data_IF_079338741091
#
_entry.id   IF_079338741091
#
_cell.length_a   1.000
_cell.length_b   1.000
_cell.length_c   1.000
_cell.angle_alpha   90.00
_cell.angle_beta   90.00
_cell.angle_gamma   90.00
#
_symmetry.space_group_name_H-M   'P 1'
#
loop_
_entity.id
_entity.type
_entity.pdbx_description
1 polymer ?
#
# COMPACT_ATOMS: atom_id res chain seq x y z
N UNK A 1 -39.01 -3.67 -1.03
CA UNK A 1 -39.46 -4.15 -2.91
C UNK A 1 -38.41 -3.13 -3.21
N UNK A 2 -37.49 -3.41 -4.02
CA UNK A 2 -36.28 -2.77 -4.86
C UNK A 2 -36.46 -3.33 -6.40
N UNK A 3 -36.41 -2.47 -6.74
CA UNK A 3 -36.79 -2.13 -8.36
C UNK A 3 -35.78 -2.90 -9.57
N UNK A 4 -36.27 -3.63 -10.25
CA UNK A 4 -35.62 -4.68 -11.01
C UNK A 4 -35.21 -3.72 -12.23
N UNK A 5 -35.27 -2.34 -12.95
CA UNK A 5 -35.21 -2.05 -14.08
C UNK A 5 -33.60 -1.72 -14.85
N UNK A 6 -32.65 -2.21 -14.26
CA UNK A 6 -31.37 -2.43 -14.78
C UNK A 6 -31.58 -3.51 -16.05
N UNK A 7 -31.44 -2.90 -17.01
CA UNK A 7 -31.75 -4.21 -18.47
C UNK A 7 -30.63 -4.45 -18.87
N UNK A 8 -30.21 -5.43 -19.26
CA UNK A 8 -29.08 -5.62 -20.58
C UNK A 8 -28.69 -5.23 -21.22
N UNK A 9 -29.54 -3.79 -21.71
CA UNK A 9 -29.23 -2.47 -22.82
C UNK A 9 -28.72 -1.50 -21.83
N UNK A 10 -28.64 -1.30 -20.77
CA UNK A 10 -27.57 -0.66 -19.54
C UNK A 10 -26.13 -1.15 -19.98
N UNK A 11 -26.05 -2.66 -19.33
CA UNK A 11 -24.91 -3.17 -19.58
C UNK A 11 -24.24 -3.31 -20.23
N UNK A 12 -24.75 -3.36 -21.88
CA UNK A 12 -23.96 -3.44 -23.08
C UNK A 12 -23.76 -1.92 -23.65
N UNK A 13 -24.21 -0.78 -23.02
CA UNK A 13 -24.18 0.42 -23.22
C UNK A 13 -23.06 1.22 -22.15
N UNK A 14 -22.62 0.45 -21.27
CA UNK A 14 -21.47 0.59 -20.56
C UNK A 14 -20.05 0.20 -20.87
N UNK A 15 -20.40 -1.34 -21.79
CA UNK A 15 -19.27 -1.93 -22.63
C UNK A 15 -19.23 -1.18 -23.73
N UNK A 16 -19.71 -0.22 -24.87
CA UNK A 16 -19.77 0.33 -25.91
C UNK A 16 -19.09 1.71 -25.35
N UNK A 17 -19.46 1.98 -24.19
CA UNK A 17 -18.12 3.49 -23.40
C UNK A 17 -17.25 2.96 -23.29
N UNK A 18 -16.76 1.23 -22.69
CA UNK A 18 -15.23 1.17 -22.14
C UNK A 18 -14.65 0.70 -23.47
N UNK A 19 -15.59 0.39 -24.38
CA UNK A 19 -14.58 0.29 -25.84
C UNK A 19 -14.16 1.24 -27.12
N UNK A 20 -15.03 2.84 -26.69
CA UNK A 20 -14.34 3.73 -26.95
C UNK A 20 -12.87 4.53 -26.13
N UNK A 21 -13.05 3.91 -25.12
CA UNK A 21 -11.95 4.29 -24.13
C UNK A 21 -10.70 3.02 -24.47
N UNK A 22 -10.92 1.93 -24.67
CA UNK A 22 -9.73 0.98 -25.29
C UNK A 22 -9.48 1.45 -26.49
N UNK A 23 -9.97 2.28 -27.54
CA UNK A 23 -9.14 3.31 -28.73
C UNK A 23 -8.51 4.66 -28.66
N UNK A 24 -8.65 4.72 -27.41
CA UNK A 24 -7.79 5.62 -26.89
C UNK A 24 -6.05 5.31 -26.20
N UNK A 25 -6.77 4.10 -25.75
CA UNK A 25 -5.69 3.42 -25.36
C UNK A 25 -4.49 2.87 -25.63
N UNK A 26 -5.32 2.05 -26.84
CA UNK A 26 -4.04 1.53 -28.64
C UNK A 26 -3.06 2.13 -28.82
N UNK A 27 -3.46 3.73 -29.32
CA UNK A 27 -2.74 4.78 -29.86
C UNK A 27 -1.63 4.62 -29.12
N UNK A 28 -1.84 5.26 -27.78
CA UNK A 28 -0.75 4.97 -26.50
C UNK A 28 0.03 3.71 -26.49
N UNK A 29 -0.39 2.87 -26.24
CA UNK A 29 0.22 1.25 -26.32
C UNK A 29 1.28 1.13 -27.41
N UNK A 30 0.67 1.84 -28.58
CA UNK A 30 1.53 1.19 -29.15
C UNK A 30 2.65 2.55 -29.49
N UNK A 31 3.14 3.72 -28.92
CA UNK A 31 4.04 4.11 -28.54
C UNK A 31 5.09 3.78 -27.36
N UNK A 32 4.49 2.82 -26.51
CA UNK A 32 5.17 2.09 -25.40
C UNK A 32 6.68 1.24 -25.79
N UNK A 33 6.16 0.62 -27.26
CA UNK A 33 7.29 -0.48 -27.71
C UNK A 33 8.40 0.66 -28.65
N UNK A 34 8.33 1.95 -28.71
CA UNK A 34 9.42 3.11 -28.96
C UNK A 34 10.13 3.72 -28.09
N UNK A 35 9.85 3.31 -26.44
CA UNK A 35 10.68 3.99 -25.24
C UNK A 35 11.99 3.10 -25.59
N UNK A 36 12.82 3.45 -26.47
CA UNK A 36 13.95 3.26 -26.29
C UNK A 36 14.48 4.61 -25.39
N UNK A 37 15.11 3.85 -24.44
CA UNK A 37 15.40 5.47 -23.27
C UNK A 37 16.35 6.20 -23.84
N UNK A 38 15.96 7.25 -23.97
CA UNK A 38 16.63 8.63 -24.40
C UNK A 38 17.73 8.36 -22.92
N UNK A 39 19.43 8.54 -23.04
CA UNK A 39 19.65 8.67 -22.67
C UNK A 39 20.12 9.81 -21.56
N UNK A 40 19.98 10.67 -22.03
CA UNK A 40 20.20 12.23 -21.97
C UNK A 40 18.44 12.59 -21.36
N UNK A 41 18.24 12.00 -20.28
CA UNK A 41 16.86 12.50 -19.31
C UNK A 41 17.81 13.70 -18.21
N UNK A 42 17.37 14.97 -18.90
CA UNK A 42 17.54 16.14 -18.00
C UNK A 42 17.19 16.32 -16.37
N UNK A 43 16.61 14.86 -15.83
CA UNK A 43 16.59 15.32 -14.16
C UNK A 43 17.19 15.98 -13.27
N UNK A 44 17.11 16.72 -13.04
CA UNK A 44 18.05 17.40 -12.48
C UNK A 44 17.62 17.54 -11.21
N UNK A 45 18.68 16.86 -10.75
CA UNK A 45 19.02 15.98 -9.05
C UNK A 45 18.92 14.57 -8.72
N UNK A 46 19.22 14.20 -7.96
CA UNK A 46 19.67 12.38 -7.45
C UNK A 46 18.71 11.92 -6.06
N UNK A 47 18.05 11.23 -6.36
CA UNK A 47 16.80 10.49 -5.77
C UNK A 47 18.73 9.94 -5.01
N UNK A 48 17.74 8.90 -3.80
CA UNK A 48 18.75 7.84 -3.59
C UNK A 48 18.73 6.73 -5.02
N UNK A 49 17.82 6.66 -5.23
CA UNK A 49 18.34 5.75 -6.69
C UNK A 49 18.77 6.32 -8.04
N UNK A 50 19.08 5.69 -8.66
CA UNK A 50 19.33 5.82 -9.69
C UNK A 50 18.40 6.23 -11.20
N UNK A 51 18.61 7.15 -12.01
CA UNK A 51 17.18 8.02 -12.36
C UNK A 51 17.30 6.95 -13.52
N UNK A 52 18.00 6.32 -14.12
CA UNK A 52 17.92 5.74 -14.98
C UNK A 52 17.29 3.59 -14.40
N UNK A 53 17.52 3.21 -13.25
CA UNK A 53 16.19 2.80 -12.66
C UNK A 53 14.84 2.45 -12.93
N UNK A 54 14.12 3.49 -13.05
CA UNK A 54 12.95 4.29 -13.52
C UNK A 54 12.48 4.40 -15.10
N UNK A 55 11.71 3.61 -15.57
CA UNK A 55 10.78 3.82 -16.53
C UNK A 55 9.78 5.31 -16.73
N UNK A 56 10.41 6.61 -15.84
CA UNK A 56 9.00 7.52 -16.04
C UNK A 56 9.69 8.27 -17.51
N UNK A 57 8.24 8.69 -17.59
CA UNK A 57 8.09 9.67 -19.08
C UNK A 57 9.02 10.57 -18.70
N UNK A 58 9.96 12.07 -19.44
CA UNK A 58 10.69 12.42 -19.13
C UNK A 58 10.56 13.35 -18.42
N UNK A 59 9.32 14.37 -18.36
CA UNK A 59 8.68 15.48 -17.51
C UNK A 59 7.81 15.02 -16.62
N UNK A 60 7.36 13.66 -16.37
CA UNK A 60 6.73 13.32 -15.34
C UNK A 60 7.35 13.16 -13.79
N UNK A 61 6.58 14.07 -12.93
CA UNK A 61 6.96 14.38 -11.57
C UNK A 61 5.86 12.94 -11.11
N UNK A 62 6.68 11.88 -10.65
CA UNK A 62 5.23 10.45 -9.88
C UNK A 62 5.55 10.88 -8.48
N UNK A 63 4.48 11.45 -7.44
CA UNK A 63 4.77 11.20 -6.65
C UNK A 63 3.24 10.66 -5.38
N UNK A 64 3.15 9.52 -6.48
CA UNK A 64 1.60 8.62 -5.85
C UNK A 64 2.30 6.82 -5.80
N UNK A 65 3.39 6.95 -5.09
CA UNK A 65 4.03 5.79 -4.93
C UNK A 65 2.85 4.60 -3.82
N UNK A 66 2.17 5.29 -3.01
CA UNK A 66 1.29 4.83 -1.86
C UNK A 66 0.26 4.35 -2.84
N UNK A 67 -0.25 4.78 -3.87
CA UNK A 67 -0.86 3.65 -4.74
C UNK A 67 -0.38 2.76 -5.53
N UNK A 68 0.78 3.29 -6.37
CA UNK A 68 1.11 2.04 -6.99
C UNK A 68 2.80 2.51 -7.51
N UNK A 69 3.57 1.26 -6.76
CA UNK A 69 5.01 2.05 -6.82
C UNK A 69 5.68 1.53 -8.03
N UNK A 70 6.57 2.20 -8.79
CA UNK A 70 7.19 2.13 -9.61
C UNK A 70 7.98 0.70 -10.06
N UNK A 71 8.06 -0.29 -10.67
CA UNK A 71 9.50 -1.07 -10.28
C UNK A 71 10.18 -0.80 -11.00
N UNK A 72 11.36 -1.15 -10.84
CA UNK A 72 12.65 -0.80 -11.22
C UNK A 72 13.22 -1.50 -12.09
N UNK A 73 14.55 -1.01 -12.98
CA UNK A 73 14.75 -1.86 -13.80
C UNK A 73 15.03 -3.46 -13.46
N UNK A 74 16.31 -3.03 -12.79
CA UNK A 74 16.77 -4.41 -11.94
C UNK A 74 15.51 -5.18 -11.56
N UNK A 75 14.48 -5.00 -10.79
CA UNK A 75 13.66 -5.90 -10.48
C UNK A 75 12.74 -6.01 -11.61
N UNK A 76 12.63 -5.50 -12.83
CA UNK A 76 12.08 -6.23 -14.11
C UNK A 76 12.77 -7.00 -14.93
N UNK A 77 13.50 -6.80 -14.68
CA UNK A 77 14.60 -7.49 -15.62
C UNK A 77 15.17 -8.86 -14.69
N UNK A 78 15.01 -9.04 -13.60
CA UNK A 78 14.77 -10.39 -13.09
C UNK A 78 13.40 -11.29 -13.67
N UNK A 79 12.41 -10.01 -12.85
CA UNK A 79 11.34 -10.88 -13.44
C UNK A 79 10.92 -11.19 -14.55
N UNK A 80 11.58 -10.56 -15.78
CA UNK A 80 11.47 -10.94 -17.48
C UNK A 80 12.11 -12.19 -17.60
N UNK A 81 13.39 -12.35 -17.00
CA UNK A 81 14.81 -13.46 -16.50
C UNK A 81 13.81 -14.77 -16.13
N UNK A 82 12.95 -14.74 -15.42
CA UNK A 82 12.54 -15.61 -14.82
C UNK A 82 11.11 -16.30 -15.37
N UNK A 83 10.67 -14.90 -16.56
CA UNK A 83 9.34 -15.59 -17.09
C UNK A 83 10.07 -16.33 -18.33
N UNK A 84 11.37 -15.79 -18.79
CA UNK A 84 11.96 -16.38 -20.03
C UNK A 84 12.09 -17.57 -19.94
N UNK A 85 12.83 -18.06 -18.62
CA UNK A 85 13.51 -19.49 -18.12
C UNK A 85 12.19 -20.55 -17.54
N UNK A 86 11.34 -20.22 -17.01
CA UNK A 86 9.75 -20.84 -16.81
C UNK A 86 9.25 -21.49 -18.20
N UNK A 87 8.93 -20.60 -19.38
CA UNK A 87 8.87 -20.55 -20.17
C UNK A 87 9.63 -21.86 -20.98
N UNK A 88 10.70 -22.04 -20.88
CA UNK A 88 11.80 -22.95 -21.57
C UNK A 88 10.99 -24.43 -21.23
N UNK A 89 10.62 -24.72 -20.34
CA UNK A 89 9.77 -26.01 -19.64
C UNK A 89 8.91 -25.79 -18.35
N UNK A 90 7.59 -25.41 -19.16
CA UNK A 90 6.87 -24.95 -17.47
C UNK A 90 6.78 -25.78 -16.29
N UNK A 91 6.40 -27.43 -16.49
CA UNK A 91 6.38 -28.19 -15.79
C UNK A 91 7.75 -28.36 -14.96
N UNK A 92 8.93 -28.45 -15.59
CA UNK A 92 10.45 -28.85 -15.24
C UNK A 92 10.22 -27.64 -14.41
N UNK A 93 10.71 -26.35 -14.83
CA UNK A 93 11.17 -25.08 -14.10
C UNK A 93 10.09 -24.86 -12.59
N UNK A 94 8.94 -24.75 -13.21
CA UNK A 94 7.46 -24.23 -12.04
C UNK A 94 7.60 -25.23 -11.20
N UNK A 95 7.84 -26.81 -11.22
CA UNK A 95 7.54 -27.45 -9.83
C UNK A 95 8.88 -28.12 -9.34
N UNK A 96 9.83 -27.20 -9.82
CA UNK A 96 11.47 -27.43 -9.68
C UNK A 96 12.31 -26.16 -8.93
N UNK A 97 13.20 -25.95 -9.87
CA UNK A 97 14.35 -24.98 -9.56
C UNK A 97 13.33 -23.66 -8.84
N UNK A 98 12.32 -23.21 -9.23
CA UNK A 98 11.54 -21.71 -9.29
C UNK A 98 10.58 -22.01 -8.15
N UNK A 99 10.10 -23.15 -7.79
CA UNK A 99 9.36 -23.60 -6.55
C UNK A 99 10.29 -23.31 -4.89
N UNK A 100 11.67 -24.15 -5.36
CA UNK A 100 12.58 -23.79 -4.46
C UNK A 100 12.79 -22.23 -4.36
N UNK A 101 12.93 -21.50 -5.42
CA UNK A 101 13.30 -20.00 -5.05
C UNK A 101 12.07 -19.22 -4.71
N UNK A 102 11.51 -19.92 -4.83
CA UNK A 102 9.86 -18.58 -4.36
C UNK A 102 9.92 -18.77 -2.70
N UNK A 103 10.61 -20.57 -2.07
CA UNK A 103 10.48 -20.21 -0.80
C UNK A 103 11.85 -19.37 -0.25
N UNK A 104 12.93 -19.36 -1.09
CA UNK A 104 14.16 -18.41 -0.82
C UNK A 104 13.39 -17.10 -0.45
N UNK A 105 13.00 -16.69 -1.49
CA UNK A 105 12.23 -15.39 -1.50
C UNK A 105 11.52 -14.99 -0.19
N UNK A 106 10.55 -15.76 0.05
CA UNK A 106 9.61 -16.06 1.73
C UNK A 106 11.06 -15.28 3.34
N UNK A 107 11.79 -16.43 2.68
CA UNK A 107 13.31 -16.75 4.07
C UNK A 107 14.36 -14.87 3.76
N UNK A 108 14.44 -14.38 2.36
CA UNK A 108 14.36 -13.23 2.28
C UNK A 108 13.55 -12.03 2.74
N UNK A 109 11.98 -12.00 2.59
CA UNK A 109 11.36 -11.26 3.58
C UNK A 109 11.34 -11.19 4.47
N UNK A 110 10.93 -12.46 5.36
CA UNK A 110 11.56 -12.92 6.56
C UNK A 110 12.81 -12.03 7.58
N UNK A 111 13.83 -12.36 6.76
CA UNK A 111 14.60 -11.18 7.36
C UNK A 111 14.43 -10.22 7.40
N UNK A 112 13.86 -9.45 6.28
CA UNK A 112 13.40 -8.00 5.53
C UNK A 112 12.66 -7.62 6.74
N UNK A 113 11.83 -8.69 7.49
CA UNK A 113 10.46 -8.08 8.21
C UNK A 113 10.45 -8.39 10.00
N UNK A 114 12.38 -8.73 10.11
CA UNK A 114 12.06 -9.63 11.42
C UNK A 114 11.59 -10.65 11.50
N UNK A 115 11.21 -11.52 11.12
CA UNK A 115 10.19 -12.90 11.32
C UNK A 115 11.20 -14.05 10.69
N UNK A 116 10.46 -15.17 11.10
CA UNK A 116 10.56 -16.28 10.52
C UNK A 116 10.27 -16.47 9.19
N UNK A 117 10.61 -17.68 8.41
CA UNK A 117 10.15 -18.03 7.28
C UNK A 117 8.77 -18.89 7.24
N UNK A 118 8.62 -19.48 8.18
CA UNK A 118 7.25 -20.05 8.65
C UNK A 118 6.29 -19.02 9.05
N UNK A 119 6.58 -17.85 9.20
CA UNK A 119 5.28 -16.64 9.52
C UNK A 119 5.62 -15.80 8.29
N UNK A 120 5.88 -16.40 7.43
CA UNK A 120 5.50 -15.44 6.40
C UNK A 120 4.67 -16.26 4.89
N UNK A 121 3.63 -15.56 4.55
CA UNK A 121 2.79 -16.11 3.54
C UNK A 121 3.10 -15.01 2.51
N UNK A 122 3.21 -15.68 0.98
CA UNK A 122 3.49 -15.03 -0.29
C UNK A 122 1.87 -14.70 -0.12
N UNK A 123 1.58 -13.15 -0.93
CA UNK A 123 0.04 -13.10 -1.35
C UNK A 123 0.20 -12.11 -2.60
N UNK A 124 -1.29 -11.78 -2.97
CA UNK A 124 -1.08 -10.81 -4.32
C UNK A 124 -1.16 -9.53 -3.69
N UNK A 125 -1.45 -9.31 -2.46
CA UNK A 125 -1.79 -7.35 -2.37
C UNK A 125 -1.88 -7.89 -0.68
N UNK A 126 -1.62 -6.49 0.19
CA UNK A 126 -2.80 -6.66 1.49
C UNK A 126 -3.96 -6.80 1.46
N UNK A 127 -5.05 -6.08 0.58
CA UNK A 127 -6.39 -7.09 0.75
C UNK A 127 -6.18 -8.60 0.52
N UNK A 128 -5.31 -8.88 0.30
CA UNK A 128 -5.75 -10.91 0.04
C UNK A 128 -5.16 -10.87 1.45
N UNK A 129 -3.98 -10.94 1.88
CA UNK A 129 -3.69 -10.72 3.02
C UNK A 129 -4.93 -10.38 4.25
N UNK A 130 -5.51 -9.77 4.14
CA UNK A 130 -6.19 -9.12 5.20
C UNK A 130 -7.66 -9.90 5.58
N UNK A 131 -7.86 -10.42 3.85
CA UNK A 131 -9.20 -11.25 3.80
C UNK A 131 -8.48 -12.93 4.21
N UNK A 132 -7.62 -13.36 4.02
CA UNK A 132 -7.18 -15.10 4.35
C UNK A 132 -7.13 -14.49 6.01
N UNK A 133 -6.50 -13.63 6.80
CA UNK A 133 -6.98 -13.71 8.20
C UNK A 133 -8.38 -13.26 8.88
N UNK A 134 -8.98 -12.42 8.68
CA UNK A 134 -10.31 -12.23 8.62
C UNK A 134 -11.22 -13.41 8.41
N UNK A 135 -11.28 -13.82 7.51
CA UNK A 135 -12.43 -15.44 6.75
C UNK A 135 -11.38 -16.69 7.80
N UNK A 136 -10.11 -16.87 8.26
CA UNK A 136 -9.65 -17.46 8.81
C UNK A 136 -10.03 -17.36 10.48
N UNK A 137 -10.54 -16.58 11.12
CA UNK A 137 -10.57 -16.45 12.22
C UNK A 137 -11.71 -16.94 12.50
N UNK A 138 -11.91 -17.50 13.90
CA UNK A 138 -13.40 -18.21 14.14
C UNK A 138 -14.13 -16.73 14.78
N UNK A 139 -15.44 -16.84 15.19
CA UNK A 139 -15.87 -15.88 15.28
C UNK A 139 -17.29 -16.30 16.22
N UNK A 140 -17.93 -15.81 17.06
CA UNK A 140 -19.19 -16.46 17.78
C UNK A 140 -19.87 -15.26 17.45
N UNK A 141 -21.34 -15.15 17.55
CA UNK A 141 -22.38 -14.10 17.05
C UNK A 141 -22.03 -13.11 18.62
N UNK A 142 -22.17 -11.49 17.72
CA UNK A 142 -21.80 -10.78 18.81
C UNK A 142 -20.69 -10.64 19.34
N UNK A 143 -19.33 -10.96 18.94
CA UNK A 143 -18.16 -10.43 18.66
C UNK A 143 -17.77 -9.36 18.55
N UNK A 144 -17.21 -8.67 18.50
CA UNK A 144 -16.76 -7.33 18.05
C UNK A 144 -15.03 -7.50 17.55
N UNK A 145 -15.12 -6.65 16.27
CA UNK A 145 -13.84 -5.77 15.57
C UNK A 145 -13.89 -3.96 15.84
N UNK A 146 -12.62 -3.84 16.52
CA UNK A 146 -12.94 -2.71 16.58
C UNK A 146 -11.62 -2.22 15.33
N UNK A 147 -11.93 -0.77 14.46
CA UNK A 147 -11.28 -0.44 13.35
C UNK A 147 -11.28 1.46 13.65
N UNK A 148 -10.82 1.47 12.54
CA UNK A 148 -10.60 3.32 12.11
C UNK A 148 -11.76 3.54 11.61
N UNK A 149 -11.65 5.00 11.32
CA UNK A 149 -13.17 5.66 10.60
C UNK A 149 -11.98 6.28 9.08
N UNK A 150 -10.82 6.01 9.06
CA UNK A 150 -9.53 5.98 7.69
C UNK A 150 -9.11 4.91 7.71
N UNK A 151 -9.80 4.17 7.57
CA UNK A 151 -9.23 2.33 6.99
C UNK A 151 -8.80 2.72 5.71
N UNK A 152 -8.22 1.62 4.55
CA UNK A 152 -8.41 1.84 3.17
C UNK A 152 -9.47 0.92 2.98
N UNK A 153 -10.53 0.52 2.17
CA UNK A 153 -11.28 -0.42 1.43
C UNK A 153 -11.25 -1.31 1.84
N UNK A 154 -9.58 -1.75 0.90
CA UNK A 154 -8.94 -3.27 1.17
C UNK A 154 -8.70 -3.77 1.90
N UNK A 155 -8.06 -3.21 2.88
CA UNK A 155 -8.10 -3.66 4.76
C UNK A 155 -9.33 -3.51 5.52
N UNK A 156 -10.21 -3.11 4.88
CA UNK A 156 -11.98 -2.74 5.65
C UNK A 156 -12.64 -3.59 5.50
N UNK A 157 -13.21 -3.92 4.11
CA UNK A 157 -14.00 -5.09 3.73
C UNK A 157 -14.19 -5.68 3.90
N UNK A 158 -13.00 -7.01 4.18
CA UNK A 158 -12.97 -8.40 4.88
C UNK A 158 -13.58 -7.91 6.42
N UNK A 159 -13.86 -6.94 7.35
CA UNK A 159 -14.92 -7.18 8.53
C UNK A 159 -15.71 -6.60 8.07
N UNK A 160 -16.14 -6.04 7.08
CA UNK A 160 -17.66 -5.89 6.78
C UNK A 160 -18.34 -7.45 6.53
N UNK A 161 -17.55 -7.92 5.49
CA UNK A 161 -18.05 -9.52 5.21
C UNK A 161 -18.21 -10.26 6.60
N UNK A 162 -17.23 -9.96 7.58
CA UNK A 162 -16.97 -11.06 8.61
C UNK A 162 -18.41 -10.61 9.56
N UNK A 163 -18.53 -9.44 9.63
CA UNK A 163 -19.94 -8.54 9.99
C UNK A 163 -21.50 -9.22 9.72
N UNK A 164 -21.43 -9.37 8.45
CA UNK A 164 -22.15 -9.47 7.40
C UNK A 164 -22.53 -11.28 8.06
N UNK A 165 -21.58 -11.98 7.42
CA UNK A 165 -21.77 -13.51 7.84
C UNK A 165 -21.98 -13.78 9.19
N UNK A 166 -21.04 -13.75 9.52
CA UNK A 166 -20.84 -14.03 11.57
C UNK A 166 -21.62 -14.01 12.21
N UNK A 167 -22.49 -12.57 12.29
CA UNK A 167 -22.85 -11.67 12.99
C UNK A 167 -21.90 -10.83 14.28
N UNK A 168 -20.98 -10.37 13.87
CA UNK A 168 -19.86 -9.76 14.15
C UNK A 168 -20.55 -8.15 14.49
N UNK A 169 -20.01 -7.30 15.37
CA UNK A 169 -20.49 -6.28 15.26
C UNK A 169 -18.54 -5.12 15.00
N UNK A 170 -19.03 -4.11 14.30
CA UNK A 170 -18.15 -3.57 13.52
C UNK A 170 -17.87 -2.23 14.98
N UNK A 171 -17.09 -2.06 15.61
CA UNK A 171 -16.72 -0.91 16.31
C UNK A 171 -16.02 0.01 15.64
N UNK A 172 -15.89 1.60 15.77
CA UNK A 172 -15.32 2.50 14.48
C UNK A 172 -14.66 3.99 15.67
N UNK A 173 -13.44 3.82 15.75
CA UNK A 173 -12.99 4.94 16.55
C UNK A 173 -12.09 5.74 15.41
N UNK A 174 -12.84 6.64 15.54
CA UNK A 174 -12.50 7.89 15.01
C UNK A 174 -11.21 8.54 15.17
N UNK A 175 -10.38 8.79 13.97
CA UNK A 175 -9.00 9.33 14.25
C UNK A 175 -9.02 10.85 13.60
N UNK A 176 -8.95 11.88 14.14
CA UNK A 176 -8.96 13.15 13.49
C UNK A 176 -8.30 13.50 12.71
N UNK A 177 -8.19 14.41 11.49
CA UNK A 177 -7.33 14.85 10.63
C UNK A 177 -6.55 15.36 11.23
N UNK A 178 -5.05 15.18 11.06
CA UNK A 178 -4.55 16.13 11.79
C UNK A 178 -3.83 15.55 12.80
N UNK A 179 -4.38 14.82 13.50
CA UNK A 179 -4.15 13.94 14.81
C UNK A 179 -2.26 13.75 14.93
N UNK A 180 -1.38 14.16 16.43
CA UNK A 180 -0.91 14.17 16.56
C UNK A 180 0.14 13.99 17.73
N UNK A 181 -1.00 13.02 18.61
CA UNK A 181 -0.62 12.72 19.81
C UNK A 181 -1.07 10.89 20.21
N UNK A 182 0.27 10.23 19.75
CA UNK A 182 0.05 8.85 20.30
C UNK A 182 -0.94 8.26 21.06
N UNK A 183 -0.35 9.11 22.55
CA UNK A 183 -1.02 8.77 23.67
C UNK A 183 -3.20 8.73 23.70
N UNK A 184 -3.15 9.67 22.70
CA UNK A 184 -4.42 9.93 22.64
C UNK A 184 -5.17 9.26 21.57
N UNK A 185 -4.43 8.90 20.66
CA UNK A 185 -4.97 7.43 19.54
C UNK A 185 -4.95 6.04 20.45
N UNK A 186 -3.96 5.35 21.72
CA UNK A 186 -4.28 4.62 21.98
C UNK A 186 -5.34 5.05 23.31
N UNK A 187 -5.72 5.76 23.52
CA UNK A 187 -6.84 5.59 24.72
C UNK A 187 -7.82 6.38 24.12
N UNK A 188 -8.41 6.37 22.72
CA UNK A 188 -9.65 5.96 22.07
C UNK A 188 -9.58 4.40 22.00
N UNK A 189 -8.84 4.03 21.59
CA UNK A 189 -9.06 2.50 21.30
C UNK A 189 -9.23 2.11 22.72
N UNK A 190 -8.48 2.21 23.87
CA UNK A 190 -8.57 1.38 25.47
C UNK A 190 -10.13 1.83 25.86
N UNK A 191 -10.46 3.14 25.60
CA UNK A 191 -11.83 3.30 25.61
C UNK A 191 -13.06 2.81 24.85
N UNK A 192 -12.45 1.83 23.60
CA UNK A 192 -13.78 1.41 22.50
C UNK A 192 -13.77 0.13 23.25
N UNK A 193 -12.55 -0.66 23.40
CA UNK A 193 -12.66 -2.25 23.85
C UNK A 193 -13.45 -2.70 24.66
N UNK A 194 -14.06 -3.18 24.45
CA UNK A 194 -15.44 -3.98 25.08
C UNK A 194 -15.01 -5.35 25.69
N UNK A 195 -16.00 -6.33 26.49
CA UNK A 195 -15.30 -7.88 27.04
C UNK A 195 -15.47 -8.51 25.93
N UNK A 196 -16.23 -8.28 24.38
CA UNK A 196 -16.26 -9.04 23.16
C UNK A 196 -15.61 -8.50 22.37
N UNK A 197 -14.67 -7.59 22.35
CA UNK A 197 -13.88 -7.65 21.12
C UNK A 197 -12.45 -8.30 21.41
N UNK A 198 -12.78 -9.33 19.93
CA UNK A 198 -11.41 -9.92 19.71
C UNK A 198 -10.06 -9.23 19.32
N UNK A 199 -10.80 -8.23 18.10
CA UNK A 199 -9.51 -7.84 17.09
C UNK A 199 -10.11 -6.34 17.07
N UNK A 200 -8.21 -5.86 17.17
CA UNK A 200 -8.23 -4.58 17.10
C UNK A 200 -7.32 -4.72 15.58
N UNK A 201 -8.26 -4.03 14.37
CA UNK A 201 -7.50 -3.73 13.16
C UNK A 201 -7.26 -2.33 12.56
N UNK A 202 -6.66 -2.20 12.04
CA UNK A 202 -5.85 -0.56 11.82
C UNK A 202 -4.67 -0.95 10.99
N UNK A 203 -4.24 0.34 10.03
CA UNK A 203 -3.60 0.31 9.35
C UNK A 203 -2.04 1.09 10.54
N UNK A 204 -0.70 0.48 9.34
CA UNK A 204 0.37 0.84 10.39
C UNK A 204 0.69 2.42 10.04
N UNK A 205 0.26 2.67 8.69
CA UNK A 205 0.62 3.87 8.28
C UNK A 205 -1.16 4.25 7.63
N UNK A 206 -1.91 5.51 7.70
CA UNK A 206 -3.32 5.70 7.49
C UNK A 206 -2.87 6.20 6.17
N UNK A 207 -3.78 5.67 4.82
CA UNK A 207 -3.88 6.26 3.55
C UNK A 207 -4.17 7.26 3.42
N UNK A 208 -5.27 7.82 4.00
CA UNK A 208 -6.15 8.95 3.67
C UNK A 208 -4.92 10.25 4.01
N UNK A 209 -4.12 10.40 5.20
CA UNK A 209 -3.42 11.44 6.27
C UNK A 209 -1.65 11.25 6.32
N UNK A 210 -1.79 9.85 6.10
CA UNK A 210 -0.02 9.51 6.36
C UNK A 210 0.38 9.45 8.11
N UNK A 211 -0.84 9.66 8.97
CA UNK A 211 -0.44 9.31 9.71
C UNK A 211 -0.01 7.93 10.36
N UNK A 212 1.30 8.10 11.08
CA UNK A 212 1.93 6.46 12.12
C UNK A 212 1.22 6.58 12.71
N UNK A 213 0.61 5.12 12.51
CA UNK A 213 -0.28 4.64 13.96
C UNK A 213 0.73 4.07 15.33
N UNK A 214 0.71 4.71 16.29
CA UNK A 214 1.19 3.97 17.54
C UNK A 214 1.25 2.21 17.89
N UNK A 215 2.05 1.61 16.56
CA UNK A 215 1.66 -0.03 16.23
C UNK A 215 2.26 -0.64 17.61
N UNK A 216 3.28 -0.15 18.62
CA UNK A 216 3.62 -0.93 19.51
C UNK A 216 2.87 -1.31 20.53
N UNK A 217 2.60 0.54 20.64
CA UNK A 217 1.41 0.57 22.52
C UNK A 217 0.01 -0.11 21.74
N UNK A 218 -0.28 -0.27 20.45
CA UNK A 218 -2.19 -0.80 20.22
C UNK A 218 -1.75 -2.19 20.39
N UNK A 219 -0.86 -2.44 19.98
CA UNK A 219 -0.62 -4.04 20.17
C UNK A 219 -0.40 -4.67 21.39
N UNK A 220 0.60 -3.79 22.37
CA UNK A 220 0.05 -4.40 23.68
C UNK A 220 -1.29 -3.77 24.38
N UNK A 221 -2.13 -2.63 24.09
CA UNK A 221 -2.80 -2.56 24.23
C UNK A 221 -3.86 -3.95 24.35
N UNK A 222 -3.86 -4.39 22.63
CA UNK A 222 -4.46 -5.50 22.41
C UNK A 222 -4.36 -6.64 23.13
N UNK A 223 -3.15 -7.30 23.20
CA UNK A 223 -2.84 -8.10 24.21
C UNK A 223 -3.07 -7.98 25.58
N UNK A 224 -3.23 -7.13 26.34
CA UNK A 224 -3.18 -6.90 27.79
C UNK A 224 -4.85 -6.90 27.49
N UNK A 225 -5.75 -7.04 26.68
CA UNK A 225 -7.40 -6.78 26.55
C UNK A 225 -7.73 -8.38 25.95
N UNK A 226 -6.88 -9.38 25.58
CA UNK A 226 -7.24 -10.43 25.17
C UNK A 226 -7.75 -10.35 23.96
N UNK A 227 -7.07 -9.31 22.86
CA UNK A 227 -7.54 -9.21 21.53
C UNK A 227 -6.52 -9.93 20.53
N UNK A 228 -6.95 -9.55 19.70
CA UNK A 228 -5.78 -10.10 18.27
C UNK A 228 -5.72 -8.00 17.79
N UNK A 229 -4.17 -8.41 17.50
CA UNK A 229 -3.94 -6.78 17.07
C UNK A 229 -3.78 -7.56 15.47
N UNK A 230 -4.40 -6.98 14.62
CA UNK A 230 -4.25 -7.20 13.04
C UNK A 230 -4.01 -5.88 12.31
N UNK A 231 -2.95 -5.90 11.14
CA UNK A 231 -1.73 -4.47 10.81
C UNK A 231 -2.03 -4.25 9.31
N UNK A 232 -2.90 -3.74 9.00
CA UNK A 232 -2.38 -3.32 7.19
C UNK A 232 -1.59 -2.37 7.22
N UNK A 233 -0.40 -3.14 6.65
CA UNK A 233 0.57 -2.46 6.49
C UNK A 233 1.04 -1.78 4.74
N UNK A 234 -0.42 -1.56 4.46
CA UNK A 234 -0.27 -1.50 2.64
C UNK A 234 0.53 -0.07 2.39
N UNK A 235 0.64 0.86 3.21
CA UNK A 235 1.93 1.87 3.25
C UNK A 235 2.88 2.06 3.64
N UNK A 236 3.51 1.16 4.53
CA UNK A 236 4.48 1.02 5.44
C UNK A 236 5.99 0.18 4.50
N UNK A 237 5.88 -0.56 4.37
CA UNK A 237 7.24 -1.81 3.65
C UNK A 237 7.45 -1.68 2.40
N UNK A 238 8.79 -0.54 2.53
CA UNK A 238 9.59 -0.05 1.61
C UNK A 238 9.55 1.43 2.17
N UNK A 239 8.69 2.11 2.63
CA UNK A 239 8.82 3.75 2.90
C UNK A 239 9.12 3.78 4.48
N UNK A 240 9.54 2.77 4.98
CA UNK A 240 9.62 3.07 7.13
C UNK A 240 10.12 1.40 7.10
N UNK A 241 10.86 1.36 8.41
CA UNK A 241 11.61 0.56 8.63
C UNK A 241 10.71 -0.61 9.84
N UNK A 242 10.39 -1.79 8.89
CA UNK A 242 9.34 -2.87 9.97
C UNK A 242 9.73 -4.16 10.40
N UNK A 243 9.69 -4.08 11.80
CA UNK A 243 10.01 -5.31 12.37
C UNK A 243 8.81 -5.90 13.08
N UNK A 244 8.37 -6.44 12.64
CA UNK A 244 6.89 -7.25 13.00
C UNK A 244 7.04 -7.94 14.48
N UNK A 245 8.41 -8.54 15.12
CA UNK A 245 8.12 -9.24 15.94
C UNK A 245 8.35 -7.58 17.49
N UNK A 246 9.17 -6.55 17.16
CA UNK A 246 9.32 -5.42 18.10
C UNK A 246 7.62 -4.46 17.55
N UNK A 247 6.97 -4.85 16.68
CA UNK A 247 5.88 -4.02 16.61
C UNK A 247 4.40 -5.02 17.36
N UNK A 248 4.94 -6.37 17.58
CA UNK A 248 4.44 -7.21 18.59
C UNK A 248 3.07 -7.30 17.75
N UNK A 249 2.56 -7.37 17.02
CA UNK A 249 1.70 -7.68 16.32
C UNK A 249 0.63 -9.29 15.67
N UNK A 250 -0.13 -9.24 15.65
CA UNK A 250 -0.34 -11.08 15.57
C UNK A 250 -0.70 -11.43 14.11
N UNK A 251 -1.18 -10.36 12.78
CA UNK A 251 -0.50 -10.37 12.02
C UNK A 251 -0.05 -9.14 11.09
N UNK A 252 0.05 -9.00 10.49
CA UNK A 252 0.84 -8.07 9.25
C UNK A 252 0.31 -8.15 8.36
N UNK A 253 -0.13 -7.48 6.89
CA UNK A 253 -0.73 -7.65 5.83
C UNK A 253 0.44 -6.58 4.83
N UNK A 254 1.13 -6.76 3.78
CA UNK A 254 1.52 -5.89 3.22
C UNK A 254 1.24 -6.07 1.49
N UNK A 255 1.63 -4.68 0.73
CA UNK A 255 1.43 -4.91 -0.59
C UNK A 255 3.00 -4.75 -1.03
N UNK A 256 3.55 -5.79 -2.12
CA UNK A 256 5.08 -5.12 -2.24
C UNK A 256 4.86 -4.17 -3.84
N UNK A 257 3.67 -4.03 -4.65
CA UNK A 257 3.86 -2.71 -5.29
C UNK A 257 3.66 -1.98 -5.25
N UNK A 258 3.90 -1.68 -3.88
CA UNK A 258 3.50 0.22 -3.23
C UNK A 258 5.35 0.37 -2.94
N UNK A 259 5.32 1.00 -2.03
CA UNK A 259 6.98 1.43 -1.42
C UNK A 259 7.71 0.14 -1.22
N UNK A 260 7.49 -0.93 -1.57
CA UNK A 260 8.67 -2.16 -1.68
C UNK A 260 9.18 -2.17 -3.57
N UNK A 261 8.64 -1.52 -4.21
CA UNK A 261 8.53 -1.02 -5.36
C UNK A 261 8.70 -2.69 -6.45
N UNK A 262 8.27 -3.16 -5.70
CA UNK A 262 7.76 -5.04 -6.38
C UNK A 262 6.95 -4.78 -7.42
N UNK A 263 7.07 -6.04 -8.66
CA UNK A 263 6.04 -6.43 -9.60
C UNK A 263 4.65 -6.11 -8.97
N UNK A 264 3.71 -6.02 -9.63
CA UNK A 264 2.27 -5.68 -9.42
C UNK A 264 1.71 -6.91 -9.08
N UNK A 265 0.92 -6.80 -8.22
CA UNK A 265 -0.59 -8.54 -7.70
C UNK A 265 1.24 -9.12 -7.17
N UNK A 266 1.68 -8.02 -5.81
CA UNK A 266 2.40 -9.15 -4.59
C UNK A 266 2.38 -8.60 -3.90
N UNK A 267 2.29 -9.02 -2.74
CA UNK A 267 2.37 -9.05 -1.37
C UNK A 267 2.81 -9.93 -0.18
N UNK A 268 2.86 -9.41 0.59
CA UNK A 268 3.28 -10.83 1.77
C UNK A 268 2.09 -10.66 3.38
N UNK A 269 2.37 -11.41 3.90
CA UNK A 269 1.47 -11.53 5.07
C UNK A 269 2.41 -12.32 6.51
N UNK A 270 2.55 -11.60 7.19
CA UNK A 270 3.40 -12.30 8.81
C UNK A 270 1.91 -12.60 9.10
N UNK A 271 2.47 -13.55 10.25
CA UNK A 271 1.13 -14.24 10.81
C UNK A 271 2.07 -14.88 12.13
N UNK A 272 2.02 -14.38 13.36
CA UNK A 272 2.81 -14.83 14.43
C UNK A 272 1.85 -16.49 15.14
N UNK A 273 3.08 -16.50 15.24
CA UNK A 273 3.06 -18.24 15.73
C UNK A 273 1.68 -18.49 17.33
N UNK A 274 1.44 -17.43 18.28
CA UNK A 274 0.84 -17.13 18.88
C UNK A 274 -0.71 -17.30 18.13
N UNK A 275 -1.23 -17.06 16.87
CA UNK A 275 -2.14 -17.40 16.33
C UNK A 275 -2.68 -18.69 16.39
N UNK A 276 -1.68 -19.22 16.57
CA UNK A 276 -1.93 -21.28 16.61
C UNK A 276 -3.49 -21.47 15.92
N UNK A 277 -4.14 -22.25 16.61
CA UNK A 277 -5.04 -22.93 16.33
C UNK A 277 -6.37 -21.63 16.19
N UNK A 278 -6.08 -20.53 16.32
CA UNK A 278 -7.13 -19.52 16.04
C UNK A 278 -7.22 -19.26 14.83
N UNK A 279 -6.40 -19.32 13.73
CA UNK A 279 -6.43 -19.42 12.79
C UNK A 279 -6.37 -20.42 12.07
N UNK A 280 -7.62 -20.39 10.82
CA UNK A 280 -7.73 -21.83 9.82
C UNK A 280 -7.68 -21.23 8.37
N UNK A 281 -6.21 -20.91 7.77
CA UNK A 281 -6.08 -20.32 6.35
C UNK A 281 -6.86 -21.58 4.87
N UNK A 282 -7.33 -21.85 4.42
CA UNK A 282 -8.01 -22.64 3.49
C UNK A 282 -6.87 -22.53 2.20
N UNK A 283 -6.31 -21.50 2.16
CA UNK A 283 -5.61 -21.14 1.12
C UNK A 283 -3.81 -21.00 1.35
N UNK A 284 -3.19 -21.68 2.12
CA UNK A 284 -1.98 -21.75 2.51
C UNK A 284 -1.73 -23.26 2.44
N UNK A 285 -0.27 -23.59 2.01
CA UNK A 285 -0.11 -24.75 2.21
C UNK A 285 0.82 -25.41 3.60
N UNK A 286 1.39 -26.49 3.78
CA UNK A 286 1.85 -26.48 5.19
C UNK A 286 3.30 -25.95 5.57
N UNK A 287 3.43 -24.97 6.47
CA UNK A 287 4.33 -24.06 6.96
C UNK A 287 4.46 -22.99 6.11
N UNK A 288 3.12 -22.67 5.61
CA UNK A 288 3.53 -21.31 4.46
C UNK A 288 4.28 -21.51 3.49
N UNK A 289 4.75 -22.71 2.70
CA UNK A 289 5.31 -23.33 1.84
C UNK A 289 4.59 -22.48 0.61
N UNK A 290 5.44 -21.51 -0.31
CA UNK A 290 5.27 -20.58 -1.56
C UNK A 290 4.17 -21.23 -2.19
N UNK A 291 4.14 -23.19 -2.54
CA UNK A 291 3.45 -23.40 -3.45
C UNK A 291 3.06 -25.02 -2.57
N UNK A 292 1.86 -25.44 -3.24
CA UNK A 292 0.77 -26.38 -2.43
C UNK A 292 -0.17 -26.57 -2.44
N UNK A 293 -1.14 -27.40 -2.51
CA UNK A 293 -2.45 -28.28 -2.64
C UNK A 293 -2.94 -27.05 -2.56
N UNK A 294 -3.13 -26.05 -1.29
CA UNK A 294 -3.86 -24.87 -0.56
C UNK A 294 -3.74 -24.14 -1.61
N UNK A 295 -2.59 -23.22 -2.27
CA UNK A 295 -2.28 -22.06 -2.88
C UNK A 295 -2.88 -22.20 -4.12
N UNK A 296 -2.42 -23.45 -4.45
CA UNK A 296 -2.71 -23.43 -5.86
C UNK A 296 -1.30 -22.63 -7.07
N UNK A 297 -1.34 -22.81 -8.19
CA UNK A 297 -0.44 -22.14 -9.25
C UNK A 297 -0.83 -20.33 -8.88
N UNK A 298 0.70 -19.56 -8.57
CA UNK A 298 0.85 -18.34 -8.42
C UNK A 298 1.72 -17.89 -9.66
N UNK A 299 1.83 -16.70 -9.76
CA UNK A 299 2.88 -15.85 -10.84
C UNK A 299 4.20 -16.08 -10.32
N UNK A 300 4.84 -17.36 -10.33
CA UNK A 300 5.99 -17.19 -10.20
C UNK A 300 7.33 -16.52 -10.47
N UNK A 301 7.16 -16.49 -11.69
CA UNK A 301 7.76 -14.75 -12.11
C UNK A 301 7.75 -13.27 -10.85
N UNK A 302 6.45 -12.99 -11.01
CA UNK A 302 6.57 -11.74 -10.02
C UNK A 302 6.79 -11.87 -8.63
N UNK A 303 6.57 -13.51 -8.15
CA UNK A 303 7.21 -13.64 -6.81
C UNK A 303 8.67 -13.48 -6.61
N UNK A 304 9.54 -13.93 -7.73
CA UNK A 304 10.60 -13.79 -7.58
C UNK A 304 11.34 -12.54 -8.05
N UNK A 305 10.85 -11.59 -8.52
CA UNK A 305 10.75 -10.43 -8.81
C UNK A 305 10.69 -9.68 -7.41
N UNK A 306 9.51 -9.96 -6.29
CA UNK A 306 9.89 -9.39 -5.74
C UNK A 306 10.82 -9.61 -4.69
N UNK A 307 11.65 -11.08 -4.57
CA UNK A 307 12.56 -11.31 -3.95
C UNK A 307 13.49 -10.33 -4.33
N UNK A 308 13.96 -10.11 -5.36
CA UNK A 308 14.58 -8.73 -6.46
C UNK A 308 13.99 -7.05 -5.35
N UNK A 309 13.45 -7.05 -5.53
CA UNK A 309 12.73 -5.95 -4.96
C UNK A 309 13.17 -5.56 -3.69
N UNK A 310 12.99 -6.63 -2.43
CA UNK A 310 12.91 -6.51 -1.49
C UNK A 310 14.71 -6.37 -0.88
N UNK A 311 15.37 -7.04 -2.12
CA UNK A 311 17.09 -6.77 -2.21
C UNK A 311 17.56 -5.34 -2.59
N UNK A 312 16.47 -5.16 -3.18
CA UNK A 312 17.17 -3.59 -4.07
C UNK A 312 16.84 -2.42 -2.74
N UNK A 313 15.58 -2.60 -2.32
CA UNK A 313 15.45 -1.64 -1.10
C UNK A 313 16.57 -1.55 -0.04
N UNK A 314 16.92 -3.20 0.71
CA UNK A 314 17.96 -3.67 1.51
C UNK A 314 19.24 -2.70 1.39
N UNK A 315 19.85 -3.34 -0.20
CA UNK A 315 20.98 -2.63 -0.65
C UNK A 315 21.31 -0.88 -0.48
N UNK A 316 19.72 0.06 -0.89
CA UNK A 316 19.47 1.29 -0.51
C UNK A 316 20.00 1.47 1.27
N UNK A 317 19.31 0.54 2.14
CA UNK A 317 19.22 0.80 3.00
C UNK A 317 17.57 1.07 3.80
N UNK A 318 17.06 0.85 4.31
CA UNK A 318 15.80 1.65 5.18
C UNK A 318 15.89 2.55 5.59
N UNK A 319 16.69 2.86 6.78
CA UNK A 319 17.24 3.93 7.44
C UNK A 319 17.30 5.19 6.57
N UNK A 320 17.85 4.49 5.03
CA UNK A 320 18.13 6.02 4.22
C UNK A 320 16.73 6.53 3.78
N UNK A 321 16.33 5.15 2.77
CA UNK A 321 15.05 5.52 2.57
C UNK A 321 13.94 6.73 3.56
N UNK A 322 14.09 6.43 4.58
CA UNK A 322 13.02 6.68 5.56
C UNK A 322 13.21 7.75 5.51
N UNK A 323 14.46 7.85 6.06
CA UNK A 323 15.21 9.67 5.91
C UNK A 323 14.89 10.86 4.92
N UNK A 324 15.82 9.86 3.60
CA UNK A 324 15.05 10.99 2.69
C UNK A 324 13.58 11.10 2.12
N UNK A 325 12.49 10.28 2.30
CA UNK A 325 11.22 10.35 2.67
C UNK A 325 10.50 11.84 2.88
N UNK A 326 11.10 11.41 4.05
CA UNK A 326 10.61 12.22 5.45
C UNK A 326 11.52 13.70 4.64
N UNK A 327 12.61 13.71 4.51
CA UNK A 327 13.44 15.18 4.23
C UNK A 327 12.54 16.05 2.93
N UNK A 328 12.19 15.09 1.91
CA UNK A 328 11.38 15.80 0.88
C UNK A 328 9.85 16.00 1.51
N UNK A 329 8.87 15.17 2.16
CA UNK A 329 7.71 15.51 2.84
C UNK A 329 7.86 16.44 3.44
N UNK A 330 8.89 16.95 4.91
CA UNK A 330 8.89 17.88 5.61
C UNK A 330 9.19 19.20 5.07
N UNK A 331 9.92 18.91 3.75
CA UNK A 331 9.87 20.17 2.77
C UNK A 331 8.81 21.20 2.18
N UNK A 332 7.79 19.80 1.41
CA UNK A 332 6.68 19.98 0.98
C UNK A 332 5.45 20.14 2.24
N UNK A 333 6.02 19.93 3.36
CA UNK A 333 4.67 20.37 4.55
C UNK A 333 4.84 21.67 4.64
N UNK A 334 6.11 22.32 5.25
CA UNK A 334 6.38 23.83 5.30
C UNK A 334 5.67 24.65 3.92
N UNK A 335 6.23 24.35 2.88
CA UNK A 335 5.63 24.81 1.69
C UNK A 335 4.15 24.84 1.68
N UNK A 336 3.46 23.85 1.82
CA UNK A 336 1.80 23.23 1.63
C UNK A 336 1.29 24.59 2.87
N UNK A 337 1.62 24.88 4.04
CA UNK A 337 1.25 25.51 5.23
C UNK A 337 1.54 27.08 4.91
N UNK A 338 2.23 27.65 3.85
CA UNK A 338 2.05 29.04 3.22
C UNK A 338 1.09 28.81 1.97
N UNK A 339 0.41 27.97 1.78
CA UNK A 339 -0.91 28.18 1.09
C UNK A 339 -1.89 28.78 1.52
N UNK A 340 -2.82 29.48 1.53
CA UNK A 340 -3.77 29.76 2.58
C UNK A 340 -4.95 29.32 2.20
N UNK A 341 -5.10 29.11 0.96
CA UNK A 341 -6.66 28.29 0.35
C UNK A 341 -6.56 26.94 0.56
N UNK A 342 -5.64 26.00 1.58
CA UNK A 342 -5.81 24.50 1.91
C UNK A 342 -5.34 24.33 3.20
N UNK A 343 -5.59 23.21 3.33
CA UNK A 343 -5.50 23.34 5.13
C UNK A 343 -4.90 21.83 4.94
N UNK A 344 -3.47 21.48 5.58
CA UNK A 344 -2.61 19.81 5.62
C UNK A 344 -3.36 19.20 6.82
N UNK A 345 -3.65 18.29 6.60
CA UNK A 345 -4.32 17.23 7.26
C UNK A 345 -3.28 16.03 8.04
N UNK A 346 -2.04 16.26 7.49
CA UNK A 346 -0.79 15.10 8.03
C UNK A 346 -0.66 15.87 9.35
N UNK A 347 0.19 14.81 10.26
CA UNK A 347 1.07 15.32 11.11
C UNK A 347 2.07 16.40 10.52
N UNK A 348 2.35 17.04 11.83
CA UNK A 348 3.89 17.95 11.18
C UNK A 348 4.88 16.80 11.77
N UNK A 349 6.08 17.24 10.95
CA UNK A 349 7.32 16.24 11.53
C UNK A 349 7.16 16.31 12.80
N UNK A 350 7.72 14.43 12.84
CA UNK A 350 8.09 14.06 14.41
C UNK A 350 7.30 12.73 13.60
N UNK A 351 7.66 11.59 15.25
CA UNK A 351 7.37 10.27 14.99
C UNK A 351 5.95 9.77 14.65
N UNK A 352 5.07 10.49 14.24
CA UNK A 352 4.10 9.56 13.77
C UNK A 352 4.05 10.32 12.52
N UNK A 353 5.04 11.39 11.38
CA UNK A 353 5.20 11.58 10.54
C UNK A 353 5.84 10.49 9.27
N UNK A 354 5.31 10.20 8.16
CA UNK A 354 5.89 9.20 6.69
C UNK A 354 6.13 10.15 5.72
N UNK A 355 6.55 9.07 4.91
CA UNK A 355 6.65 9.32 3.42
C UNK A 355 5.01 10.38 3.05
N UNK A 356 4.08 10.31 3.42
CA UNK A 356 3.02 11.29 3.07
C UNK A 356 2.65 11.86 3.37
N UNK A 357 2.18 13.34 2.63
CA UNK A 357 1.28 14.02 3.14
C UNK A 357 0.16 14.51 2.18
N UNK A 358 -0.81 15.30 3.27
CA UNK A 358 -2.29 15.20 2.54
C UNK A 358 -2.76 16.76 2.82
N UNK A 359 -3.17 17.39 2.00
CA UNK A 359 -3.83 18.71 2.33
C UNK A 359 -5.61 18.18 1.73
N UNK A 360 -6.02 19.26 2.30
CA UNK A 360 -7.63 19.75 1.74
C UNK A 360 -7.50 20.42 0.65
N UNK A 361 -8.56 20.75 -0.11
CA UNK A 361 -8.92 21.82 -1.42
C UNK A 361 -9.74 22.56 -0.28
N UNK A 362 -9.82 23.80 -1.25
CA UNK A 362 -11.12 24.82 -1.13
C UNK A 362 -12.51 23.88 -1.70
N UNK A 363 -13.62 24.24 -0.77
CA UNK A 363 -14.83 23.57 -1.38
C UNK A 363 -15.47 23.39 -2.60
N UNK A 364 -15.03 24.41 -3.07
CA UNK A 364 -15.19 25.16 -5.07
C UNK A 364 -14.57 24.23 -5.80
N UNK A 365 -13.21 23.44 -5.39
CA UNK A 365 -12.65 22.92 -6.26
C UNK A 365 -12.31 21.55 -5.68
N UNK A 366 -12.80 20.54 -6.56
CA UNK A 366 -13.09 18.66 -6.54
C UNK A 366 -11.67 18.41 -6.46
N UNK A 367 -11.52 17.33 -5.87
CA UNK A 367 -10.16 16.67 -5.44
C UNK A 367 -9.87 15.96 -6.85
N UNK A 368 -10.66 15.37 -7.65
CA UNK A 368 -10.74 14.76 -9.05
C UNK A 368 -10.26 15.36 -10.21
N UNK A 369 -11.14 16.88 -10.56
CA UNK A 369 -10.43 17.89 -11.58
C UNK A 369 -8.92 18.15 -10.65
N UNK A 370 -9.27 18.59 -9.64
CA UNK A 370 -7.60 18.89 -9.56
C UNK A 370 -6.62 17.80 -9.50
N UNK A 371 -6.53 16.67 -9.55
CA UNK A 371 -5.70 15.59 -9.58
C UNK A 371 -5.66 15.91 -11.17
N UNK A 372 -6.75 16.02 -12.10
CA UNK A 372 -6.34 15.57 -13.20
C UNK A 372 -5.70 16.87 -14.03
N UNK A 373 -6.46 17.84 -13.51
CA UNK A 373 -5.47 19.30 -14.15
C UNK A 373 -3.83 19.32 -13.92
N UNK A 374 -3.53 19.03 -12.76
CA UNK A 374 -1.88 18.57 -12.10
C UNK A 374 -1.36 17.58 -12.81
N UNK A 375 -2.17 16.87 -13.52
CA UNK A 375 -1.62 15.50 -14.37
C UNK A 375 -1.40 16.61 -16.41
N UNK A 376 -2.45 16.81 -16.35
CA UNK A 376 -2.64 17.13 -17.74
C UNK A 376 -1.85 18.56 -18.22
N UNK A 377 -1.76 19.28 -17.24
CA UNK A 377 -1.26 20.87 -17.47
C UNK A 377 0.79 21.02 -16.47
N UNK A 378 0.61 20.18 -15.96
CA UNK A 378 1.62 20.28 -14.75
C UNK A 378 2.86 18.73 -15.13
N UNK A 379 1.91 17.79 -15.54
CA UNK A 379 2.74 16.78 -15.45
C UNK A 379 3.00 16.10 -14.23
N UNK A 380 2.06 16.59 -13.50
CA UNK A 380 2.43 15.81 -11.76
C UNK A 380 1.57 14.74 -11.49
N UNK A 381 2.13 13.67 -11.04
CA UNK A 381 0.63 12.32 -11.11
C UNK A 381 0.66 12.61 -9.13
N UNK A 382 -0.38 12.77 -8.64
CA UNK A 382 -1.08 12.98 -7.50
C UNK A 382 -1.60 11.93 -7.11
N UNK A 383 -2.68 11.70 -5.82
CA UNK A 383 -3.61 10.92 -5.28
C UNK A 383 -4.61 11.71 -4.78
N UNK A 384 -5.90 12.07 -5.69
CA UNK A 384 -7.13 12.13 -5.34
C UNK A 384 -7.64 11.95 -3.91
N UNK A 385 -8.12 12.25 -2.40
CA UNK A 385 -8.52 11.45 -1.53
C UNK A 385 -10.36 12.07 -1.80
N UNK A 386 -10.98 10.69 -1.89
CA UNK A 386 -12.53 11.06 -1.82
C UNK A 386 -13.08 11.92 -1.22
N UNK A 387 -13.87 13.07 -1.90
CA UNK A 387 -15.08 13.97 -1.13
C UNK A 387 -15.71 13.08 -0.05
N UNK A 388 -16.03 12.09 -0.07
CA UNK A 388 -16.64 11.02 1.12
C UNK A 388 -15.66 10.92 2.67
N UNK A 389 -14.70 11.13 1.82
CA UNK A 389 -13.39 11.24 3.41
C UNK A 389 -12.79 12.81 3.88
N UNK A 390 -12.08 13.34 2.44
CA UNK A 390 -12.11 14.61 2.50
C UNK A 390 -11.83 15.12 1.43
N UNK A 391 -12.21 16.31 0.75
CA UNK A 391 -12.07 17.04 -0.67
C UNK A 391 -10.49 17.45 -0.67
N UNK A 392 -9.49 16.43 -0.55
CA UNK A 392 -7.89 16.99 -0.24
C UNK A 392 -6.90 15.82 -1.81
N UNK A 393 -5.72 15.98 -1.77
CA UNK A 393 -5.04 15.75 -2.22
C UNK A 393 -3.40 14.68 -1.42
N UNK A 394 -3.08 13.91 -1.58
CA UNK A 394 -2.55 13.05 -1.48
C UNK A 394 -1.15 13.16 -1.86
N UNK A 395 0.42 13.50 -1.60
CA UNK A 395 1.50 13.14 -2.22
C UNK A 395 2.27 12.34 -1.21
N UNK A 396 2.77 11.71 -2.03
CA UNK A 396 3.60 10.27 -1.52
C UNK A 396 5.15 10.39 -2.25
N UNK A 397 6.18 11.13 -1.49
CA UNK A 397 7.65 11.53 -1.95
C UNK A 397 8.26 9.60 -1.68
N UNK A 398 9.43 9.33 -2.40
CA UNK A 398 9.81 8.17 -2.36
C UNK A 398 11.33 8.37 -2.37
N UNK A 399 12.33 7.16 -2.91
CA UNK A 399 13.63 7.19 -2.69
C UNK A 399 14.01 7.93 -4.46
N UNK A 400 13.46 7.61 -5.60
CA UNK A 400 13.45 7.90 -6.76
C UNK A 400 12.96 9.32 -6.98
N UNK A 401 12.21 9.83 -6.11
CA UNK A 401 11.94 11.80 -5.94
C UNK A 401 13.24 12.93 -5.77
N UNK A 402 13.08 14.02 -6.04
CA UNK A 402 14.23 14.79 -5.59
C UNK A 402 13.51 16.03 -5.64
N UNK A 403 14.44 16.93 -4.75
CA UNK A 403 13.98 18.21 -4.06
C UNK A 403 13.51 19.23 -5.39
N UNK A 404 13.71 18.65 -6.89
CA UNK A 404 13.01 19.22 -7.89
C UNK A 404 11.68 18.98 -8.02
N UNK A 405 11.28 17.67 -8.25
CA UNK A 405 10.25 17.01 -7.93
C UNK A 405 9.37 17.79 -7.21
N UNK A 406 9.67 18.03 -5.78
CA UNK A 406 9.27 18.76 -4.95
C UNK A 406 9.19 20.19 -5.34
N UNK A 407 9.61 21.12 -5.47
CA UNK A 407 9.86 22.53 -6.52
C UNK A 407 8.65 22.41 -7.46
N UNK A 408 8.76 21.44 -7.88
CA UNK A 408 7.74 21.16 -9.94
C UNK A 408 6.42 21.72 -8.87
N UNK A 409 6.36 20.50 -7.97
CA UNK A 409 4.89 20.75 -6.96
C UNK A 409 4.90 21.57 -6.77
N UNK A 410 5.48 22.49 -5.96
CA UNK A 410 5.51 23.63 -4.93
C UNK A 410 4.84 24.51 -5.99
N UNK A 411 5.56 24.83 -7.38
CA UNK A 411 5.07 25.86 -8.13
C UNK A 411 3.75 25.74 -8.61
N UNK A 412 3.64 24.48 -8.94
CA UNK A 412 1.93 24.12 -9.81
C UNK A 412 1.10 24.43 -8.98
N UNK A 413 1.72 24.18 -7.16
CA UNK A 413 0.51 24.37 -6.48
C UNK A 413 -0.02 26.02 -6.19
N UNK A 414 1.32 26.73 -5.85
CA UNK A 414 0.95 28.20 -6.06
C UNK A 414 0.54 28.49 -7.00
N UNK A 415 0.93 28.61 -8.47
CA UNK A 415 0.10 28.72 -9.79
C UNK A 415 -1.26 28.77 -9.23
N UNK A 416 -1.98 27.33 -9.18
CA UNK A 416 -3.06 27.05 -8.99
C UNK A 416 -4.02 27.37 -8.20
N UNK A 417 -3.38 27.75 -6.99
CA UNK A 417 -3.95 27.88 -5.49
C UNK A 417 -3.93 29.13 -5.04
N UNK A 418 -2.68 29.74 -5.47
CA UNK A 418 -2.34 30.50 -4.49
C UNK A 418 -2.69 32.17 -4.55
N UNK A 419 -3.91 32.25 -5.40
CA UNK A 419 -4.31 33.63 -5.55
C UNK A 419 -5.76 33.71 -4.93
#
# INVERSE_FOLDING_TARGET
>A
MADPSHTRRDFLSAIGAMSAMRLVADERWKSITAYETDPHSTRMGRGLAAPEDFLFAPELVYLQTGSLGPTPRPVMERTIAAWKELELNPSFYGYGAQEHAMDDVRATAARFLGARTEEIVVTRCTTDGMNMVAQGLTFAAGDRVLTTDQEHPGGRHCWDYVARRFGVALDVVAIPPGENDAQAIVDRFAKAITPRTRVLSFSHLLSSTGLRMPVPELSALARARGCLAIVDGAQSVGGVGVDVKALGCHAYATSGHKWLLGPKGTGLLYLSEELGDRLDIVSTAPNHAAYGDGTGVTSIPSVLGLGAAVEYVTTIGMDRIEAHDLALRNRLFAALQEVPTIRVVSAPAGPLASGLVTFMLPTERESRAFQEMMRTKHDVELKMVPKVWMNGIRVSTHLFNTDDDVDRLIAALKSELGR
#
